data_IF_685760452904
#
_entry.id   IF_685760452904
#
_cell.length_a   1.000
_cell.length_b   1.000
_cell.length_c   1.000
_cell.angle_alpha   90.00
_cell.angle_beta   90.00
_cell.angle_gamma   90.00
#
_symmetry.space_group_name_H-M   'P 1'
#
loop_
_entity.id
_entity.type
_entity.pdbx_description
1 polymer ?
#
# COMPACT_ATOMS: atom_id res chain seq x y z
N UNK A 1 7.96 -33.65 -6.54
CA UNK A 1 8.43 -32.86 -5.47
C UNK A 1 8.64 -31.21 -6.24
N UNK A 2 7.97 -30.18 -5.77
CA UNK A 2 8.57 -28.99 -6.21
C UNK A 2 10.04 -28.49 -5.60
N UNK A 3 10.68 -28.24 -6.50
CA UNK A 3 12.52 -27.46 -5.79
C UNK A 3 11.98 -26.11 -5.78
N UNK A 4 11.58 -26.03 -4.59
CA UNK A 4 11.93 -23.93 -4.39
C UNK A 4 13.29 -23.62 -4.12
N UNK A 5 13.85 -22.31 -5.45
CA UNK A 5 14.71 -22.13 -5.38
C UNK A 5 14.34 -20.32 -4.21
N UNK A 6 15.77 -20.41 -3.55
CA UNK A 6 15.35 -19.01 -2.84
C UNK A 6 15.53 -18.01 -3.97
N UNK A 7 14.90 -16.60 -3.76
CA UNK A 7 15.16 -15.47 -4.12
C UNK A 7 15.23 -14.39 -3.51
N UNK A 8 15.88 -12.93 -3.56
CA UNK A 8 16.16 -12.04 -3.26
C UNK A 8 14.67 -11.23 -3.19
N UNK A 9 13.92 -10.92 -1.60
CA UNK A 9 13.64 -10.31 -1.84
C UNK A 9 13.30 -8.27 -2.14
N UNK A 10 12.86 -8.37 -2.80
CA UNK A 10 12.89 -6.29 -3.76
C UNK A 10 12.90 -5.70 -2.07
N UNK A 11 13.66 -4.70 -2.26
CA UNK A 11 13.10 -3.53 -1.03
C UNK A 11 13.47 -2.51 -1.67
N UNK A 12 12.47 -1.12 -1.32
CA UNK A 12 12.72 0.03 -1.81
C UNK A 12 13.95 0.79 -1.20
N UNK A 13 13.95 1.81 -2.27
CA UNK A 13 15.21 2.95 -2.18
C UNK A 13 14.82 3.29 -0.55
N UNK A 14 15.93 4.15 -0.16
CA UNK A 14 16.28 4.75 1.67
C UNK A 14 14.91 5.40 1.57
N UNK A 15 15.06 6.36 0.47
CA UNK A 15 14.67 7.37 0.62
C UNK A 15 13.06 7.37 -0.04
N UNK A 16 12.67 6.32 -0.30
CA UNK A 16 11.22 6.10 -0.79
C UNK A 16 10.22 5.39 0.83
N UNK A 17 11.41 4.60 1.38
CA UNK A 17 10.69 3.64 2.29
C UNK A 17 9.80 4.27 3.02
N UNK A 18 10.08 5.77 3.56
CA UNK A 18 9.32 6.36 4.49
C UNK A 18 7.86 7.03 3.62
N UNK A 19 7.73 6.99 2.56
CA UNK A 19 6.82 7.08 1.65
C UNK A 19 5.72 6.12 2.02
N UNK A 20 6.63 4.89 1.23
CA UNK A 20 6.06 3.63 0.70
C UNK A 20 5.58 3.08 2.38
N UNK A 21 5.88 3.01 3.42
CA UNK A 21 5.42 2.46 4.49
C UNK A 21 3.57 3.15 4.49
N UNK A 22 3.17 2.57 4.40
CA UNK A 22 1.55 2.48 5.40
C UNK A 22 1.75 1.90 6.69
N UNK A 23 0.49 3.02 7.51
CA UNK A 23 0.07 2.10 8.58
C UNK A 23 -0.97 0.88 8.18
N UNK A 24 -0.96 -0.02 9.14
CA UNK A 24 -1.92 -0.92 9.00
C UNK A 24 -3.05 -1.11 8.98
N UNK A 25 -3.49 -1.31 7.46
CA UNK A 25 -5.16 -1.42 6.84
C UNK A 25 -6.39 -1.38 8.12
N UNK A 26 -6.52 -2.30 9.28
CA UNK A 26 -6.83 -2.61 10.10
C UNK A 26 -7.80 -1.23 11.27
N UNK A 27 -6.30 -0.01 10.96
CA UNK A 27 -6.55 0.94 11.88
C UNK A 27 -6.93 2.42 10.95
N UNK A 28 -7.24 2.13 9.70
CA UNK A 28 -7.34 3.09 9.15
C UNK A 28 -8.73 3.27 8.54
N UNK A 29 -9.76 4.67 8.74
CA UNK A 29 -10.71 4.84 7.41
C UNK A 29 -10.34 5.16 6.42
N UNK A 30 -11.26 4.84 5.28
CA UNK A 30 -11.07 5.16 3.96
C UNK A 30 -10.35 6.37 3.71
N UNK A 31 -11.20 7.69 4.44
CA UNK A 31 -11.28 8.92 4.50
C UNK A 31 -9.83 9.36 4.82
N UNK A 32 -9.12 8.73 6.23
CA UNK A 32 -7.56 8.76 7.01
C UNK A 32 -6.98 8.27 5.66
N UNK A 33 -7.04 7.36 5.33
CA UNK A 33 -6.16 6.60 3.88
C UNK A 33 -6.28 7.47 3.02
N UNK A 34 -7.12 8.13 2.45
CA UNK A 34 -6.95 8.93 1.19
C UNK A 34 -6.55 10.24 1.58
N UNK A 35 -6.12 10.84 2.69
CA UNK A 35 -5.72 12.10 3.40
C UNK A 35 -4.03 11.73 3.30
N UNK A 36 -3.72 10.47 3.94
CA UNK A 36 -2.55 10.16 4.12
C UNK A 36 -1.28 9.41 2.92
N UNK A 37 -2.23 8.78 2.39
CA UNK A 37 -1.46 8.57 0.82
C UNK A 37 -0.58 9.63 0.05
N UNK A 38 0.61 9.54 0.24
CA UNK A 38 1.66 9.95 -0.86
C UNK A 38 1.45 9.21 -1.86
N UNK A 39 2.24 10.28 -3.37
CA UNK A 39 1.94 9.13 -4.42
C UNK A 39 2.77 7.89 -4.59
N UNK A 40 3.63 7.41 -3.37
CA UNK A 40 3.72 6.15 -3.45
C UNK A 40 3.79 5.23 -2.12
N UNK A 41 2.97 5.59 -1.57
CA UNK A 41 2.16 4.84 -0.42
C UNK A 41 1.82 3.71 -0.60
N UNK A 42 1.62 2.61 -0.01
CA UNK A 42 1.71 1.09 -0.15
C UNK A 42 -0.03 0.99 -0.19
N UNK A 43 -0.96 2.16 0.48
CA UNK A 43 -2.34 2.08 0.49
C UNK A 43 -3.11 2.35 -0.92
N UNK A 44 -2.69 2.74 -1.77
CA UNK A 44 -2.92 2.57 -2.92
C UNK A 44 -3.11 1.24 -3.77
N UNK A 45 -2.37 0.12 -3.33
CA UNK A 45 -2.47 -1.11 -3.53
C UNK A 45 -3.42 -2.03 -2.29
N UNK A 46 -3.54 -1.77 -1.15
CA UNK A 46 -3.75 -2.04 0.04
C UNK A 46 -5.13 -1.74 0.62
N UNK A 47 -5.33 -0.70 -0.12
CA UNK A 47 -6.64 0.23 -0.16
C UNK A 47 -7.69 1.17 -1.15
N UNK A 48 -7.37 0.68 -2.70
CA UNK A 48 -6.95 1.07 -3.53
C UNK A 48 -9.08 1.80 -3.39
N UNK A 49 -9.69 1.58 -2.95
CA UNK A 49 -10.93 2.49 -2.55
C UNK A 49 -10.86 4.14 -2.57
N UNK A 50 -8.97 4.09 -2.00
CA UNK A 50 -9.01 5.56 -1.80
C UNK A 50 -8.88 6.62 -3.31
N UNK A 51 -8.87 5.95 -4.15
CA UNK A 51 -8.23 6.78 -5.46
C UNK A 51 -9.29 6.46 -6.46
N UNK A 52 -10.74 6.26 -5.77
CA UNK A 52 -11.83 6.45 -6.09
C UNK A 52 -12.25 7.19 -5.84
N UNK A 53 -13.85 8.10 -6.62
CA UNK A 53 -14.74 9.07 -5.90
C UNK A 53 -15.34 7.66 -4.90
N UNK A 54 -15.86 8.97 -3.86
CA UNK A 54 -16.69 8.09 -2.60
C UNK A 54 -18.23 7.81 -3.47
N UNK A 55 -18.40 6.71 -3.03
CA UNK A 55 -19.78 5.88 -3.83
C UNK A 55 -19.33 4.44 -4.50
N UNK A 56 -18.54 4.28 -5.13
CA UNK A 56 -17.73 3.42 -6.02
C UNK A 56 -17.71 2.02 -5.51
N UNK A 57 -18.84 1.26 -5.57
CA UNK A 57 -18.11 -0.14 -4.74
C UNK A 57 -18.14 -0.78 -6.13
N UNK A 58 -16.58 -1.37 -5.90
CA UNK A 58 -16.67 -2.58 -7.07
C UNK A 58 -16.12 -4.03 -6.95
#
# INVERSE_FOLDING_TARGET
MAVLKPFKGLRPPKELAKEIAARPYDVLSSEEARQEATKYSLLHITKPEIDFEPGIDV
#
